data_IF_815921350943
#
_entry.id   IF_815921350943
#
_cell.length_a   1.000
_cell.length_b   1.000
_cell.length_c   1.000
_cell.angle_alpha   90.00
_cell.angle_beta   90.00
_cell.angle_gamma   90.00
#
_symmetry.space_group_name_H-M   'P 1'
#
loop_
_entity.id
_entity.type
_entity.pdbx_description
1 polymer ?
#
# COMPACT_ATOMS: atom_id res chain seq x y z
N UNK A 1 43.08 -71.39 -47.60
CA UNK A 1 41.45 -71.10 -46.49
C UNK A 1 42.28 -69.94 -45.17
N UNK A 2 41.58 -68.73 -45.67
CA UNK A 2 42.12 -68.21 -44.65
C UNK A 2 40.99 -66.82 -44.40
N UNK A 3 40.63 -66.74 -43.12
CA UNK A 3 39.36 -66.16 -42.44
C UNK A 3 38.98 -64.74 -42.64
N UNK A 4 38.10 -64.46 -42.49
CA UNK A 4 37.54 -63.01 -42.84
C UNK A 4 37.03 -62.42 -41.37
N UNK A 5 36.99 -61.80 -40.62
CA UNK A 5 36.79 -61.30 -39.39
C UNK A 5 35.98 -59.88 -39.68
N UNK A 6 34.76 -59.45 -40.04
CA UNK A 6 34.52 -57.90 -39.81
C UNK A 6 33.36 -57.78 -38.95
N UNK A 7 34.22 -56.77 -38.08
CA UNK A 7 33.48 -56.56 -36.83
C UNK A 7 32.48 -55.81 -37.13
N UNK A 8 31.28 -55.95 -36.69
CA UNK A 8 30.12 -54.31 -36.52
C UNK A 8 30.06 -53.99 -35.48
N UNK A 9 30.18 -53.02 -35.40
CA UNK A 9 29.53 -52.34 -34.04
C UNK A 9 28.20 -51.41 -34.42
N UNK A 10 27.87 -52.16 -33.53
CA UNK A 10 26.04 -51.67 -33.48
C UNK A 10 26.57 -50.73 -32.29
N UNK A 11 25.30 -49.85 -32.49
CA UNK A 11 24.97 -48.47 -31.86
C UNK A 11 24.80 -48.78 -30.50
N UNK A 12 25.23 -47.41 -29.60
CA UNK A 12 23.88 -46.94 -28.73
C UNK A 12 24.50 -45.37 -28.51
N UNK A 13 23.63 -44.69 -28.87
CA UNK A 13 23.63 -43.29 -28.70
C UNK A 13 23.07 -42.97 -27.13
N UNK A 14 23.49 -42.49 -26.35
CA UNK A 14 22.68 -42.74 -25.04
C UNK A 14 22.00 -40.96 -24.90
N UNK A 15 21.12 -41.24 -25.20
CA UNK A 15 20.31 -40.18 -24.43
C UNK A 15 20.77 -39.96 -23.44
N UNK A 16 21.12 -38.99 -22.92
CA UNK A 16 21.21 -38.45 -21.69
C UNK A 16 19.89 -37.73 -20.76
N UNK A 17 19.30 -38.34 -20.47
CA UNK A 17 18.22 -38.08 -19.62
C UNK A 17 18.41 -38.03 -18.77
N UNK A 18 18.62 -36.21 -18.75
CA UNK A 18 18.66 -35.08 -17.94
C UNK A 18 17.94 -35.14 -16.94
N UNK A 19 17.78 -36.04 -15.76
CA UNK A 19 17.16 -36.32 -14.35
C UNK A 19 16.72 -34.78 -14.21
N UNK A 20 15.79 -34.07 -14.42
CA UNK A 20 14.98 -32.78 -13.88
C UNK A 20 15.15 -32.99 -12.40
N UNK A 21 16.17 -32.52 -11.53
CA UNK A 21 16.05 -33.39 -10.26
C UNK A 21 15.44 -31.71 -9.38
N UNK A 22 13.78 -32.47 -9.34
CA UNK A 22 13.07 -31.12 -8.72
C UNK A 22 13.29 -29.99 -7.91
N UNK A 23 13.64 -28.47 -8.08
CA UNK A 23 14.41 -27.78 -6.98
C UNK A 23 13.52 -27.81 -5.49
N UNK A 24 12.53 -28.30 -5.37
CA UNK A 24 11.73 -28.59 -4.14
C UNK A 24 11.32 -29.70 -4.12
N UNK A 25 10.85 -30.10 -2.66
CA UNK A 25 10.35 -31.54 -2.24
C UNK A 25 8.53 -31.13 -2.70
N UNK A 26 7.90 -32.18 -3.67
CA UNK A 26 7.10 -31.78 -4.25
C UNK A 26 5.71 -33.04 -4.21
N UNK A 27 4.38 -33.27 -3.92
CA UNK A 27 3.56 -34.12 -4.11
C UNK A 27 3.22 -35.17 -5.43
N UNK A 28 2.64 -36.04 -5.13
CA UNK A 28 2.68 -36.97 -6.16
C UNK A 28 1.62 -35.82 -7.41
N UNK A 29 1.01 -34.94 -6.98
CA UNK A 29 0.54 -33.50 -7.70
C UNK A 29 1.26 -32.61 -7.87
N UNK A 30 2.72 -32.39 -7.76
CA UNK A 30 3.60 -31.30 -7.96
C UNK A 30 3.32 -30.15 -6.93
N UNK A 31 2.56 -30.31 -5.96
CA UNK A 31 2.44 -29.24 -4.75
C UNK A 31 4.06 -29.34 -4.25
N UNK A 32 4.22 -27.96 -3.62
CA UNK A 32 5.49 -28.02 -2.73
C UNK A 32 5.10 -28.37 -1.45
N UNK A 33 5.97 -29.48 -0.77
CA UNK A 33 5.44 -30.04 0.52
C UNK A 33 6.03 -28.90 1.55
N UNK A 34 6.30 -28.10 1.56
CA UNK A 34 7.09 -26.90 2.42
C UNK A 34 6.88 -25.66 1.26
N UNK A 35 6.09 -24.58 2.27
CA UNK A 35 6.46 -23.24 1.30
C UNK A 35 7.44 -22.63 0.79
N UNK A 36 7.47 -22.39 -0.57
CA UNK A 36 9.04 -22.42 -1.22
C UNK A 36 8.97 -20.49 -0.48
N UNK A 37 8.18 -19.71 0.09
CA UNK A 37 8.85 -18.71 0.52
C UNK A 37 7.75 -18.74 1.74
N UNK A 38 8.18 -17.59 2.57
CA UNK A 38 6.83 -16.98 3.59
C UNK A 38 6.83 -15.73 3.88
N UNK A 39 5.20 -15.09 3.67
CA UNK A 39 5.41 -14.07 3.52
C UNK A 39 5.54 -13.01 4.83
N UNK A 40 5.66 -13.85 5.84
CA UNK A 40 5.69 -13.63 6.99
C UNK A 40 7.45 -13.10 7.22
N UNK A 41 8.33 -14.15 6.64
CA UNK A 41 9.85 -13.76 6.45
C UNK A 41 9.74 -12.56 5.26
N UNK A 42 9.36 -12.91 4.05
CA UNK A 42 9.45 -11.89 2.95
C UNK A 42 9.49 -10.06 4.12
N UNK A 43 8.13 -9.80 5.01
CA UNK A 43 8.04 -8.69 5.47
C UNK A 43 8.99 -8.03 6.26
N UNK A 44 9.02 -9.43 7.49
CA UNK A 44 10.43 -9.38 8.28
C UNK A 44 11.70 -9.00 7.89
N UNK A 45 12.15 -9.14 6.63
CA UNK A 45 12.86 -8.50 5.54
C UNK A 45 13.64 -6.90 5.50
N UNK A 46 11.94 -6.42 5.62
CA UNK A 46 11.95 -4.87 5.49
C UNK A 46 12.60 -4.13 6.47
N UNK A 47 13.85 -2.92 6.21
CA UNK A 47 14.11 -1.89 7.05
C UNK A 47 12.72 -1.33 8.28
N UNK A 48 12.72 -1.69 8.89
CA UNK A 48 11.99 -0.88 10.20
C UNK A 48 12.29 1.05 10.29
N UNK A 49 10.92 1.68 9.87
CA UNK A 49 12.08 3.35 9.88
C UNK A 49 11.66 3.77 11.35
N UNK A 50 12.83 4.88 11.58
CA UNK A 50 12.34 5.03 12.93
C UNK A 50 11.73 6.49 13.42
N UNK A 51 10.46 6.56 14.10
CA UNK A 51 9.56 7.68 13.98
C UNK A 51 10.23 8.48 14.90
N UNK A 52 10.80 10.03 14.63
CA UNK A 52 11.03 10.82 16.01
C UNK A 52 10.13 11.19 16.71
N UNK A 53 10.49 11.88 18.00
CA UNK A 53 9.40 12.26 18.64
C UNK A 53 8.64 13.54 18.19
N UNK A 54 9.57 14.13 17.50
CA UNK A 54 9.22 15.74 16.93
C UNK A 54 8.45 15.44 15.68
N UNK A 55 8.41 14.63 15.71
CA UNK A 55 7.12 14.50 13.86
C UNK A 55 6.17 13.69 14.24
N UNK A 56 6.26 12.56 15.67
CA UNK A 56 5.00 11.43 15.90
C UNK A 56 3.66 12.97 16.82
N UNK A 57 4.43 13.85 17.12
CA UNK A 57 3.82 15.28 18.10
C UNK A 57 2.85 15.70 16.83
N UNK A 58 4.05 16.33 15.46
CA UNK A 58 3.67 16.84 14.56
C UNK A 58 2.11 16.08 13.90
N UNK A 59 2.59 15.02 13.52
CA UNK A 59 1.25 14.41 12.74
C UNK A 59 0.61 14.23 13.92
N UNK A 60 0.07 14.12 15.23
CA UNK A 60 -0.40 14.24 15.92
C UNK A 60 -1.35 15.56 16.12
N UNK A 61 -0.96 16.67 16.15
CA UNK A 61 -0.95 18.16 15.40
C UNK A 61 -2.02 18.20 14.59
N UNK A 62 -1.35 17.43 13.34
CA UNK A 62 -2.33 18.03 12.05
C UNK A 62 -3.25 16.82 12.05
N UNK A 63 -3.19 15.73 12.51
CA UNK A 63 -4.90 14.79 12.42
C UNK A 63 -5.51 15.61 14.10
N UNK A 64 -5.20 16.61 14.70
CA UNK A 64 -6.34 17.27 15.65
C UNK A 64 -6.37 16.32 16.92
N UNK A 65 -5.58 15.57 17.22
CA UNK A 65 -5.61 14.53 18.53
C UNK A 65 -4.59 15.09 19.12
N UNK A 66 -5.20 14.78 20.53
CA UNK A 66 -4.23 15.25 21.97
C UNK A 66 -3.29 14.06 21.67
N UNK A 67 -1.74 14.48 22.16
CA UNK A 67 -0.73 14.00 21.87
C UNK A 67 -1.12 12.90 23.81
N UNK A 68 -0.35 11.70 23.53
CA UNK A 68 -0.25 10.99 24.84
C UNK A 68 0.92 11.82 25.12
N UNK A 69 0.96 11.69 26.88
CA UNK A 69 1.77 12.05 28.16
C UNK A 69 3.53 11.20 27.10
N UNK A 70 4.23 12.24 27.29
CA UNK A 70 5.84 11.89 27.03
C UNK A 70 6.78 11.23 27.80
N UNK A 71 7.23 10.15 27.22
CA UNK A 71 7.11 8.73 27.85
C UNK A 71 6.12 7.73 28.24
N UNK A 72 5.34 8.11 28.25
CA UNK A 72 4.15 6.72 28.68
C UNK A 72 3.75 5.81 27.85
N UNK A 73 3.84 4.78 27.92
CA UNK A 73 3.75 3.34 27.38
C UNK A 73 2.86 3.48 26.55
N UNK A 74 1.75 4.47 26.02
CA UNK A 74 0.78 4.30 25.25
C UNK A 74 1.82 5.47 23.96
N UNK A 75 2.83 5.92 24.52
CA UNK A 75 3.16 6.97 23.21
C UNK A 75 4.32 5.92 22.48
N UNK A 76 5.00 5.01 23.33
CA UNK A 76 6.05 3.86 22.81
C UNK A 76 4.90 2.66 21.91
N UNK A 77 3.73 2.35 22.31
CA UNK A 77 3.11 0.95 21.58
C UNK A 77 2.68 2.17 20.40
N UNK A 78 2.24 3.30 20.54
CA UNK A 78 1.98 4.16 19.14
C UNK A 78 3.07 4.03 17.97
N UNK A 79 4.09 4.65 18.86
CA UNK A 79 5.08 4.88 17.81
C UNK A 79 5.19 3.30 17.18
N UNK A 80 5.73 2.11 17.57
CA UNK A 80 5.90 1.41 17.60
C UNK A 80 4.92 0.75 16.30
N UNK A 81 3.49 0.80 16.52
CA UNK A 81 2.72 0.62 15.47
C UNK A 81 2.41 1.34 14.18
N UNK A 82 3.04 2.78 14.51
CA UNK A 82 3.03 3.36 12.91
C UNK A 82 4.26 3.24 12.27
N UNK A 83 5.54 2.89 13.01
CA UNK A 83 6.48 2.49 12.12
C UNK A 83 6.48 0.84 11.55
N UNK A 84 5.63 0.05 12.01
CA UNK A 84 5.69 -1.28 11.36
C UNK A 84 4.18 -1.09 10.10
N UNK A 85 3.60 0.07 10.22
CA UNK A 85 2.51 0.36 9.10
C UNK A 85 3.22 1.17 8.20
N UNK A 86 4.31 2.02 8.71
CA UNK A 86 5.30 2.82 7.43
C UNK A 86 6.16 1.35 6.69
N UNK A 87 6.76 0.60 7.61
CA UNK A 87 7.57 -0.69 6.68
C UNK A 87 6.77 -0.84 5.92
N UNK A 88 5.55 -1.75 5.78
CA UNK A 88 4.75 -2.00 4.44
C UNK A 88 4.58 -1.17 3.64
N UNK A 89 4.53 -0.19 3.69
CA UNK A 89 4.34 1.28 2.51
C UNK A 89 5.92 1.40 1.94
N UNK A 90 6.54 1.42 2.68
CA UNK A 90 8.38 1.55 2.39
C UNK A 90 8.54 0.01 0.84
N UNK A 91 8.00 -0.83 1.58
CA UNK A 91 7.93 -2.07 0.87
C UNK A 91 7.89 -1.96 -0.04
N UNK A 92 6.41 -1.33 -0.50
CA UNK A 92 5.75 -0.80 -1.97
C UNK A 92 6.69 0.13 -2.70
N UNK A 93 7.80 0.89 -2.29
CA UNK A 93 8.32 1.79 -2.78
C UNK A 93 9.89 1.24 -3.26
N UNK A 94 10.16 -0.14 -2.69
CA UNK A 94 10.80 -1.02 -3.56
C UNK A 94 10.66 -1.77 -4.71
N UNK A 95 9.73 -1.81 -5.22
CA UNK A 95 9.09 -2.36 -6.19
C UNK A 95 9.44 -1.47 -7.59
N UNK A 96 9.93 -2.13 -8.76
CA UNK A 96 10.50 -1.74 -10.01
C UNK A 96 9.44 -1.19 -10.42
N UNK A 97 9.02 0.08 -11.10
CA UNK A 97 8.04 0.68 -11.18
C UNK A 97 8.23 1.45 -12.91
N UNK A 98 9.43 1.08 -13.52
CA UNK A 98 10.06 1.85 -14.21
C UNK A 98 9.33 1.46 -15.59
N UNK A 99 9.01 0.70 -15.95
CA UNK A 99 7.94 -0.24 -16.81
C UNK A 99 6.59 0.49 -17.16
N UNK A 100 6.26 1.25 -15.69
CA UNK A 100 5.04 2.15 -15.56
C UNK A 100 4.91 3.14 -16.02
N UNK A 101 6.17 3.72 -16.64
CA UNK A 101 6.66 5.36 -16.90
C UNK A 101 6.16 5.46 -18.21
N UNK A 102 5.15 5.74 -18.22
CA UNK A 102 4.42 6.52 -19.37
C UNK A 102 5.45 6.56 -20.69
N UNK A 103 5.49 6.67 -22.28
CA UNK A 103 6.61 6.83 -23.11
C UNK A 103 6.49 8.44 -22.99
N UNK A 104 5.14 8.94 -22.60
CA UNK A 104 4.89 10.44 -22.54
C UNK A 104 5.04 11.21 -21.61
N UNK A 105 6.18 11.98 -21.33
CA UNK A 105 6.34 12.84 -20.01
C UNK A 105 5.69 13.12 -18.87
N UNK A 106 6.29 12.85 -17.90
CA UNK A 106 5.46 13.30 -16.44
C UNK A 106 4.32 13.56 -16.13
N UNK A 107 3.49 12.87 -17.23
CA UNK A 107 1.64 12.49 -16.59
C UNK A 107 1.94 11.74 -15.39
N UNK A 108 1.51 12.05 -13.83
CA UNK A 108 1.11 10.33 -13.16
C UNK A 108 -0.05 9.98 -13.65
N UNK A 109 -0.47 8.65 -13.76
CA UNK A 109 -1.74 8.26 -14.69
C UNK A 109 -2.88 8.82 -13.48
N UNK A 110 -4.23 9.04 -13.96
CA UNK A 110 -5.16 9.28 -12.69
C UNK A 110 -5.48 7.84 -12.43
N UNK A 111 -5.34 7.78 -10.77
CA UNK A 111 -5.51 6.17 -10.40
C UNK A 111 -6.63 5.90 -10.19
N UNK A 112 -7.88 6.82 -10.62
CA UNK A 112 -9.39 6.72 -10.57
C UNK A 112 -9.36 5.65 -11.81
N UNK A 113 -10.01 4.39 -10.97
CA UNK A 113 -10.65 3.37 -12.30
C UNK A 113 -12.10 3.70 -12.22
N UNK A 114 -12.22 4.54 -13.78
CA UNK A 114 -13.67 4.57 -13.95
C UNK A 114 -13.82 3.59 -15.12
N UNK A 115 -15.65 3.22 -14.93
CA UNK A 115 -16.01 2.10 -16.19
C UNK A 115 -16.15 3.14 -17.59
N UNK A 116 -15.51 2.59 -18.51
CA UNK A 116 -15.42 2.88 -19.86
C UNK A 116 -16.86 3.41 -20.15
N UNK A 117 -16.55 5.08 -20.66
CA UNK A 117 -17.18 5.85 -20.88
C UNK A 117 -17.34 6.62 -20.14
N UNK A 118 -17.41 6.62 -18.50
CA UNK A 118 -17.47 7.54 -17.37
C UNK A 118 -15.87 8.67 -17.26
N UNK A 119 -16.42 9.86 -17.49
CA UNK A 119 -15.72 10.98 -17.00
C UNK A 119 -16.37 11.57 -15.94
N UNK A 120 -15.32 12.72 -15.53
CA UNK A 120 -16.26 13.63 -14.78
C UNK A 120 -16.83 14.48 -15.23
N UNK A 121 -18.06 15.25 -14.88
CA UNK A 121 -18.80 16.58 -15.81
C UNK A 121 -18.09 17.17 -15.00
N UNK A 122 -16.49 17.96 -16.09
CA UNK A 122 -16.08 19.03 -14.98
C UNK A 122 -17.42 20.69 -15.85
N UNK A 123 -18.79 20.40 -14.87
CA UNK A 123 -19.51 21.17 -15.47
C UNK A 123 -18.86 22.75 -15.48
N UNK A 124 -18.16 23.04 -16.69
CA UNK A 124 -18.21 24.57 -16.97
C UNK A 124 -19.37 25.20 -16.81
N UNK A 125 -19.49 26.30 -15.63
CA UNK A 125 -20.25 26.99 -15.43
C UNK A 125 -21.68 25.67 -14.49
N UNK A 126 -21.87 26.82 -13.71
CA UNK A 126 -22.99 26.02 -12.98
C UNK A 126 -24.14 25.99 -13.92
N UNK A 127 -24.48 24.79 -14.23
CA UNK A 127 -25.94 24.34 -14.75
C UNK A 127 -26.53 24.80 -13.72
N UNK A 128 -27.51 25.77 -13.85
CA UNK A 128 -28.15 26.53 -13.09
C UNK A 128 -28.65 25.18 -11.92
N UNK A 129 -28.10 25.96 -10.73
CA UNK A 129 -28.14 25.26 -9.55
C UNK A 129 -29.72 25.65 -9.10
N UNK A 130 -30.48 24.68 -9.43
CA UNK A 130 -31.73 24.32 -7.93
C UNK A 130 -31.04 25.27 -7.20
N UNK A 131 -31.79 26.54 -6.72
CA UNK A 131 -31.67 27.31 -5.64
C UNK A 131 -30.84 26.15 -4.56
N UNK A 132 -29.71 25.77 -3.80
CA UNK A 132 -30.13 24.80 -3.32
C UNK A 132 -30.58 24.93 -2.14
N UNK A 133 -31.68 24.54 -1.91
CA UNK A 133 -32.36 24.20 -1.26
C UNK A 133 -32.22 24.62 0.35
N UNK A 134 -32.45 26.13 0.22
CA UNK A 134 -32.48 26.73 0.97
C UNK A 134 -32.34 26.79 2.61
N UNK A 135 -31.64 25.31 2.79
CA UNK A 135 -32.50 25.04 4.10
C UNK A 135 -32.25 25.69 5.63
N UNK A 136 -33.38 26.13 6.34
CA UNK A 136 -33.67 26.26 7.44
C UNK A 136 -32.36 26.52 8.06
N UNK A 137 -32.44 27.70 8.46
CA UNK A 137 -31.22 27.58 9.86
C UNK A 137 -31.41 26.67 10.82
N UNK A 138 -32.09 26.54 11.28
CA UNK A 138 -32.69 25.61 12.49
C UNK A 138 -32.03 24.19 12.13
N UNK A 139 -32.60 24.08 11.23
CA UNK A 139 -32.17 22.20 10.23
C UNK A 139 -30.88 22.41 10.01
N UNK A 140 -30.07 23.49 9.69
CA UNK A 140 -28.47 23.16 9.76
C UNK A 140 -28.03 22.87 10.73
N UNK A 141 -28.72 23.69 11.99
CA UNK A 141 -27.69 23.73 13.08
C UNK A 141 -28.62 22.63 13.98
N UNK A 142 -29.62 21.79 13.82
CA UNK A 142 -30.23 20.72 14.61
C UNK A 142 -29.02 19.59 15.20
N UNK A 143 -27.96 19.43 14.37
CA UNK A 143 -27.13 18.54 14.54
C UNK A 143 -25.63 19.33 15.68
N UNK A 144 -25.45 20.19 16.07
CA UNK A 144 -24.80 20.83 16.49
C UNK A 144 -24.94 20.91 18.04
N UNK A 145 -23.31 20.58 18.51
CA UNK A 145 -23.42 20.14 20.39
C UNK A 145 -23.30 21.65 20.44
N UNK A 146 -23.19 22.32 20.40
CA UNK A 146 -23.65 23.80 20.84
C UNK A 146 -23.68 24.47 19.68
N UNK A 147 -24.42 25.71 19.89
CA UNK A 147 -24.87 27.11 18.93
C UNK A 147 -24.99 28.06 20.03
N UNK A 148 -24.71 29.50 19.34
CA UNK A 148 -24.64 30.83 19.98
C UNK A 148 -25.32 31.69 19.00
N UNK A 149 -26.50 32.41 18.99
CA UNK A 149 -27.23 33.17 18.32
C UNK A 149 -27.12 32.82 16.55
N UNK A 150 -27.69 31.76 16.70
CA UNK A 150 -27.42 31.13 15.16
C UNK A 150 -26.05 30.89 14.74
N UNK A 151 -25.41 30.17 15.03
CA UNK A 151 -23.80 30.16 14.66
C UNK A 151 -23.43 29.01 15.54
N UNK A 152 -22.38 28.26 14.99
CA UNK A 152 -21.87 27.20 15.61
C UNK A 152 -21.09 27.54 16.72
N UNK A 153 -20.78 27.05 17.75
CA UNK A 153 -20.03 27.43 19.35
C UNK A 153 -18.97 27.00 19.52
N UNK A 154 -17.80 27.74 19.37
CA UNK A 154 -16.60 26.38 19.06
C UNK A 154 -15.60 27.51 20.06
N UNK A 155 -14.56 26.48 21.49
CA UNK A 155 -13.95 26.51 22.33
C UNK A 155 -12.65 27.13 21.08
N UNK A 156 -12.40 28.54 21.51
CA UNK A 156 -10.73 28.99 21.14
C UNK A 156 -10.14 29.12 21.81
N UNK A 157 -9.08 28.46 21.63
CA UNK A 157 -7.88 28.70 22.46
C UNK A 157 -7.02 29.55 22.03
N UNK A 158 -6.76 30.94 22.69
CA UNK A 158 -6.40 31.45 22.82
C UNK A 158 -5.29 31.78 23.88
N UNK A 159 -3.92 31.14 23.50
CA UNK A 159 -3.15 31.65 24.34
C UNK A 159 -2.50 32.92 24.07
N UNK A 160 -3.08 33.51 25.36
CA UNK A 160 -2.41 35.07 25.26
C UNK A 160 -0.95 35.17 25.59
N UNK A 161 0.09 34.95 24.76
CA UNK A 161 1.40 35.33 25.13
C UNK A 161 1.98 36.89 25.75
N UNK A 162 2.01 36.55 27.12
CA UNK A 162 2.58 37.71 27.57
C UNK A 162 4.19 37.81 27.48
#
# INVERSE_FOLDING_TARGET
MSASRTAFRLCSSARISKKHRPAFDTDDCALPRNPTWSVDELLSSYPKPTIDSKTLDHLRRLSALTPPEEGSEARQQLTQQLEDLVKLVEAVKMVDTRSLASTEGTSIPDGRIWAEGAGIEIQGSPRSQEEGDVLDQAKLLSYAARTENGLYLVDADRKNKK
#
